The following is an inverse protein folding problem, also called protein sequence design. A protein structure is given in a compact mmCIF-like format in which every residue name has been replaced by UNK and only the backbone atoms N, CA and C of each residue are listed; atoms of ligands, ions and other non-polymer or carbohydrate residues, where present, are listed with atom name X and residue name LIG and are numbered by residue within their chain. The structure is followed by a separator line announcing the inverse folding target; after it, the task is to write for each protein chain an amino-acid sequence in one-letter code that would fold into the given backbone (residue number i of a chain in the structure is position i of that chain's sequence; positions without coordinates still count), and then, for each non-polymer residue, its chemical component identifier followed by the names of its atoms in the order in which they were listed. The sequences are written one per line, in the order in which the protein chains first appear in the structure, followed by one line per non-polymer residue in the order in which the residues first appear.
data_IF_027047783699
#
_entry.id   IF_027047783699
#
_cell.length_a   1.000
_cell.length_b   1.000
_cell.length_c   1.000
_cell.angle_alpha   90.00
_cell.angle_beta   90.00
_cell.angle_gamma   90.00
#
_symmetry.space_group_name_H-M   'P 1'
#
loop_
_entity.id
_entity.type
_entity.pdbx_description
1 polymer ?
#
# COMPACT_ATOMS: atom_id res chain seq x y z
N UNK A 1 -16.50 2.38 -32.00
CA UNK A 1 -15.91 2.07 -31.02
C UNK A 1 -14.65 3.25 -31.21
N UNK A 2 -14.23 3.77 -29.94
CA UNK A 2 -13.00 4.86 -30.12
C UNK A 2 -12.60 3.59 -28.77
N UNK A 3 -10.77 3.05 -28.98
CA UNK A 3 -10.38 2.54 -28.42
C UNK A 3 -9.79 3.66 -27.97
N UNK A 4 -9.71 3.98 -26.84
CA UNK A 4 -8.69 5.11 -25.76
C UNK A 4 -7.11 4.46 -25.90
N UNK A 5 -6.86 5.35 -25.92
CA UNK A 5 -5.23 5.35 -26.08
C UNK A 5 -4.23 4.80 -24.97
N UNK A 6 -4.19 3.62 -25.08
CA UNK A 6 -2.92 2.70 -23.88
C UNK A 6 -1.98 3.94 -23.71
N UNK A 7 -2.30 4.55 -22.41
CA UNK A 7 -1.47 5.02 -21.99
C UNK A 7 -1.04 4.43 -20.66
N UNK A 8 0.05 3.54 -21.28
CA UNK A 8 0.85 2.69 -20.18
C UNK A 8 1.21 3.64 -19.28
N UNK A 9 1.31 3.74 -17.78
CA UNK A 9 1.67 4.40 -16.71
C UNK A 9 3.75 4.35 -17.09
N UNK A 10 4.27 5.41 -17.01
CA UNK A 10 5.38 5.61 -16.50
C UNK A 10 6.07 4.61 -15.22
N UNK A 11 7.02 4.93 -15.64
CA UNK A 11 7.99 3.46 -13.90
C UNK A 11 7.43 4.49 -12.81
N UNK A 12 8.01 3.97 -11.48
CA UNK A 12 7.65 4.62 -10.59
C UNK A 12 8.82 6.38 -10.73
N UNK A 13 8.25 7.10 -10.06
CA UNK A 13 8.66 8.65 -10.14
C UNK A 13 8.34 9.03 -8.97
N UNK A 14 9.42 10.35 -8.35
CA UNK A 14 8.97 10.80 -7.36
C UNK A 14 10.05 10.78 -6.24
N UNK A 15 9.65 10.09 -4.93
CA UNK A 15 10.72 10.03 -3.81
C UNK A 15 11.02 8.45 -3.87
N UNK A 16 12.24 7.86 -3.76
CA UNK A 16 12.70 6.70 -3.57
C UNK A 16 11.89 5.92 -2.40
N UNK A 17 11.29 4.97 -2.95
CA UNK A 17 10.54 3.87 -1.94
C UNK A 17 11.73 3.46 -0.83
N UNK A 18 11.11 3.36 0.53
CA UNK A 18 12.54 2.97 1.56
C UNK A 18 12.79 1.27 1.43
N UNK A 19 14.15 1.39 1.51
CA UNK A 19 14.14 -0.17 1.78
C UNK A 19 13.67 -0.59 2.56
N UNK A 20 13.84 0.03 4.30
CA UNK A 20 14.23 -0.72 5.30
C UNK A 20 13.14 0.33 6.05
N UNK A 21 12.52 -0.48 7.41
CA UNK A 21 12.18 0.32 8.60
C UNK A 21 12.13 -0.32 9.79
N UNK A 22 12.27 0.61 11.24
CA UNK A 22 12.25 0.02 12.38
C UNK A 22 11.02 -1.33 12.19
N UNK A 23 11.46 -1.92 13.24
CA UNK A 23 10.71 -3.48 13.01
C UNK A 23 10.65 -3.40 14.92
N UNK A 24 9.48 -3.87 15.32
CA UNK A 24 8.99 -3.84 16.78
C UNK A 24 9.95 -4.86 17.71
N UNK A 25 11.20 -5.27 16.86
CA UNK A 25 12.21 -6.01 17.96
C UNK A 25 13.05 -5.40 18.17
N UNK A 26 12.90 -4.24 17.25
CA UNK A 26 14.35 -3.12 17.14
C UNK A 26 15.30 -3.67 16.21
N UNK A 27 14.83 -4.74 15.37
CA UNK A 27 15.46 -5.03 13.91
C UNK A 27 14.75 -4.45 12.78
N UNK A 28 15.59 -4.13 11.36
CA UNK A 28 15.00 -3.27 10.66
C UNK A 28 14.03 -4.45 9.76
N UNK A 29 13.05 -4.14 9.86
CA UNK A 29 11.69 -4.74 8.60
C UNK A 29 12.57 -4.76 6.90
N UNK A 30 12.84 -6.07 6.41
CA UNK A 30 13.11 -5.66 4.83
C UNK A 30 12.04 -5.56 3.77
N UNK A 31 11.58 -4.63 4.01
CA UNK A 31 10.16 -3.45 2.93
C UNK A 31 10.27 -3.83 2.11
N UNK A 32 11.51 -4.66 0.49
CA UNK A 32 11.64 -4.55 -0.29
C UNK A 32 10.70 -6.18 -0.08
N UNK A 33 11.18 -7.26 0.67
CA UNK A 33 10.66 -8.66 0.74
C UNK A 33 9.10 -8.32 0.84
N UNK A 34 8.64 -8.11 2.06
CA UNK A 34 7.25 -7.80 2.43
C UNK A 34 6.09 -7.19 1.29
N UNK A 35 6.98 -6.24 0.35
CA UNK A 35 5.84 -5.57 -0.50
C UNK A 35 5.96 -6.32 -1.35
N UNK A 36 7.32 -7.08 -1.78
CA UNK A 36 6.82 -8.46 -2.76
C UNK A 36 5.87 -9.24 -2.71
N UNK A 37 6.11 -9.64 -1.54
CA UNK A 37 5.32 -10.84 -0.67
C UNK A 37 3.33 -10.22 -1.33
N UNK A 38 3.29 -8.82 -0.48
CA UNK A 38 1.94 -8.05 -0.64
C UNK A 38 1.73 -8.44 -1.86
N UNK A 39 2.48 -7.67 -3.19
CA UNK A 39 1.87 -7.76 -4.60
C UNK A 39 1.88 -8.95 -4.98
N UNK A 40 2.42 -10.08 -4.45
CA UNK A 40 2.35 -11.50 -5.12
C UNK A 40 0.94 -12.01 -4.66
N UNK A 41 0.34 -11.94 -3.50
CA UNK A 41 -1.03 -12.16 -3.44
C UNK A 41 -1.89 -11.25 -3.88
N UNK A 42 -1.96 -9.92 -4.09
CA UNK A 42 -2.22 -9.07 -4.82
C UNK A 42 -2.77 -9.45 -5.96
N UNK A 43 -1.76 -9.67 -7.23
CA UNK A 43 -1.93 -9.87 -8.57
C UNK A 43 -2.40 -11.46 -8.44
N UNK A 44 -2.82 -12.32 -7.61
CA UNK A 44 -3.35 -13.36 -7.48
C UNK A 44 -5.10 -13.55 -7.51
N UNK A 45 -4.79 -12.27 -6.42
CA UNK A 45 -6.61 -11.93 -6.34
C UNK A 45 -7.05 -10.99 -7.66
N UNK A 46 -6.14 -10.35 -8.87
CA UNK A 46 -6.74 -9.04 -9.28
C UNK A 46 -5.49 -9.33 -10.90
N UNK A 47 -5.80 -10.61 -11.21
CA UNK A 47 -4.77 -11.11 -12.59
C UNK A 47 -5.28 -9.75 -13.69
N UNK A 48 -6.64 -9.21 -13.31
CA UNK A 48 -6.73 -8.17 -14.85
C UNK A 48 -6.16 -6.78 -14.78
N UNK A 49 -5.10 -6.99 -13.68
CA UNK A 49 -3.96 -6.03 -13.35
C UNK A 49 -3.04 -5.48 -14.46
N UNK A 50 -2.22 -6.89 -15.06
CA UNK A 50 -1.22 -7.16 -15.73
C UNK A 50 -1.32 -7.15 -17.27
N UNK A 51 -3.21 -7.13 -17.53
CA UNK A 51 -3.37 -6.69 -18.69
C UNK A 51 -3.60 -4.95 -18.63
N UNK A 52 -3.97 -4.72 -17.81
CA UNK A 52 -4.55 -3.07 -17.73
C UNK A 52 -3.13 -2.63 -17.63
N UNK A 53 -2.13 -2.92 -16.58
CA UNK A 53 -0.65 -2.03 -15.89
C UNK A 53 0.28 -2.59 -17.03
N UNK A 54 0.63 -4.08 -16.80
CA UNK A 54 1.75 -4.64 -17.10
C UNK A 54 2.79 -4.83 -16.13
N UNK A 55 4.23 -4.72 -16.66
CA UNK A 55 4.97 -4.42 -15.64
C UNK A 55 5.09 -3.38 -14.63
N UNK A 56 4.81 -2.60 -15.44
CA UNK A 56 5.08 -1.07 -14.70
C UNK A 56 4.27 -1.27 -13.83
N UNK A 57 2.81 -1.44 -13.91
CA UNK A 57 2.16 -1.86 -12.63
C UNK A 57 2.41 -2.80 -11.35
N UNK A 58 3.42 -3.60 -12.04
CA UNK A 58 4.18 -4.13 -10.54
C UNK A 58 5.13 -3.73 -9.92
N UNK A 59 5.70 -2.84 -10.54
CA UNK A 59 6.54 -1.62 -10.39
C UNK A 59 6.28 -0.39 -9.33
N UNK A 60 4.97 -0.09 -9.83
CA UNK A 60 3.93 0.78 -9.03
C UNK A 60 3.73 0.11 -7.64
N UNK A 61 3.07 -1.34 -7.76
CA UNK A 61 2.54 -2.19 -6.29
C UNK A 61 3.87 -2.33 -5.73
N UNK A 62 4.86 -2.77 -6.10
CA UNK A 62 5.76 -2.68 -5.28
C UNK A 62 6.58 -1.47 -4.26
N UNK A 63 6.56 -0.16 -5.33
CA UNK A 63 7.14 1.26 -4.66
C UNK A 63 5.74 1.84 -3.82
N UNK A 64 4.84 1.25 -3.77
CA UNK A 64 3.35 2.18 -2.80
C UNK A 64 3.24 0.74 -1.57
N UNK A 65 3.76 -0.20 -1.78
CA UNK A 65 3.61 -0.81 -0.58
C UNK A 65 4.76 -1.03 -0.02
N UNK A 66 5.83 -0.44 -0.30
CA UNK A 66 6.98 -0.33 0.60
C UNK A 66 6.89 0.94 1.10
N UNK A 67 6.08 1.96 0.70
CA UNK A 67 5.81 3.32 1.51
C UNK A 67 4.66 2.66 2.62
N UNK A 68 3.80 2.07 1.97
CA UNK A 68 2.48 1.91 2.76
C UNK A 68 2.76 1.18 4.31
N UNK A 69 4.06 0.63 4.01
CA UNK A 69 4.68 -0.91 4.96
C UNK A 69 5.44 0.24 5.94
N UNK A 70 6.69 1.17 5.62
CA UNK A 70 6.93 2.27 6.12
C UNK A 70 6.44 3.34 6.97
N UNK A 71 5.14 3.82 6.59
CA UNK A 71 4.57 5.00 7.64
C UNK A 71 3.89 3.61 8.45
N UNK A 72 3.19 2.59 8.30
CA UNK A 72 2.92 1.76 9.39
C UNK A 72 4.05 1.48 10.45
N UNK A 73 5.25 1.14 9.92
CA UNK A 73 5.95 1.14 11.06
C UNK A 73 6.43 2.49 11.64
N UNK A 74 6.85 3.71 11.11
CA UNK A 74 6.69 4.68 12.03
C UNK A 74 5.63 5.05 12.45
N UNK A 75 4.31 4.53 12.21
CA UNK A 75 2.80 5.06 13.18
C UNK A 75 2.88 4.12 14.44
N UNK A 76 3.46 3.26 14.15
CA UNK A 76 3.65 1.90 15.94
C UNK A 76 4.82 3.11 16.71
N UNK A 77 5.44 3.68 16.12
CA UNK A 77 6.67 4.50 16.93
C UNK A 77 6.01 6.60 16.74
N UNK A 78 4.70 6.37 16.74
CA UNK A 78 4.08 7.76 16.72
C UNK A 78 4.41 9.07 16.04
N UNK A 79 5.14 8.40 15.10
CA UNK A 79 6.21 9.09 13.51
C UNK A 79 5.23 9.81 12.88
N UNK A 80 4.28 9.04 12.67
CA UNK A 80 3.59 9.20 11.33
C UNK A 80 2.13 9.01 11.90
N UNK A 81 0.83 9.77 11.13
CA UNK A 81 -0.31 9.42 11.44
C UNK A 81 -0.48 8.75 9.92
N UNK A 82 -0.78 7.70 10.29
CA UNK A 82 -1.06 6.03 8.92
C UNK A 82 -2.46 6.43 8.33
N UNK A 83 -3.41 7.32 9.07
CA UNK A 83 -4.84 7.10 8.71
C UNK A 83 -4.93 8.59 7.48
N UNK A 84 -3.96 9.24 8.15
CA UNK A 84 -3.71 10.90 7.10
C UNK A 84 -2.98 10.11 6.01
N UNK A 85 -2.02 9.72 5.61
CA UNK A 85 -1.31 9.10 4.69
C UNK A 85 -2.17 8.06 3.63
N UNK A 86 -2.68 7.24 4.81
CA UNK A 86 -3.85 6.83 3.52
C UNK A 86 -4.88 7.19 3.04
N UNK A 87 -5.41 7.80 3.92
CA UNK A 87 -6.87 8.77 3.27
C UNK A 87 -6.18 10.04 2.24
N UNK A 88 -5.04 10.40 1.69
CA UNK A 88 -4.55 10.85 0.70
C UNK A 88 -3.64 10.06 -0.08
N UNK A 89 -3.80 8.97 -0.02
CA UNK A 89 -3.50 8.38 -1.17
C UNK A 89 -3.99 7.46 -1.59
N UNK A 90 -5.30 7.22 -0.97
CA UNK A 90 -6.83 7.49 -1.62
C UNK A 90 -7.38 8.10 -2.36
N UNK A 91 -6.86 9.37 -1.82
CA UNK A 91 -7.59 10.89 -2.90
C UNK A 91 -6.69 10.69 -3.88
N UNK A 92 -5.79 10.55 -4.07
CA UNK A 92 -4.74 10.22 -5.62
C UNK A 92 -5.03 9.41 -6.31
N UNK A 93 -5.79 8.00 -5.83
CA UNK A 93 -5.67 7.00 -6.73
C UNK A 93 -7.22 6.72 -6.67
N UNK A 94 -8.10 7.54 -6.06
CA UNK A 94 -9.69 7.81 -6.81
C UNK A 94 -9.62 8.69 -8.27
N UNK A 95 -8.59 9.94 -7.88
CA UNK A 95 -8.68 11.07 -8.93
C UNK A 95 -8.34 10.01 -10.25
N UNK A 96 -7.49 9.08 -10.38
CA UNK A 96 -6.90 8.26 -11.38
C UNK A 96 -7.65 6.99 -11.76
N UNK A 97 -9.30 7.43 -11.37
CA UNK A 97 -9.89 6.37 -11.47
C UNK A 97 -9.81 4.99 -10.85
N UNK A 98 -8.85 4.69 -9.72
CA UNK A 98 -8.38 3.56 -9.39
C UNK A 98 -9.19 3.39 -8.63
N UNK A 99 -9.89 1.61 -8.47
CA UNK A 99 -10.65 1.19 -7.52
C UNK A 99 -10.59 1.13 -6.25
N UNK A 100 -10.88 2.00 -5.14
CA UNK A 100 -10.34 2.10 -3.78
C UNK A 100 -10.93 0.45 -2.86
N UNK A 101 -11.51 0.00 -3.68
CA UNK A 101 -11.69 -1.73 -2.99
C UNK A 101 -10.57 -2.18 -2.97
N UNK A 102 -10.18 -2.11 -4.27
CA UNK A 102 -8.45 -2.78 -4.30
C UNK A 102 -7.62 -2.26 -3.53
N UNK A 103 -7.72 -0.71 -3.19
CA UNK A 103 -6.74 -0.48 -1.95
C UNK A 103 -7.02 -0.86 -1.02
N UNK A 104 -8.29 -1.11 -0.37
CA UNK A 104 -8.80 -1.94 0.76
C UNK A 104 -7.90 -2.99 1.11
N UNK A 105 -8.15 -3.91 0.07
CA UNK A 105 -7.81 -5.55 -0.21
C UNK A 105 -5.88 -5.23 -0.45
N UNK A 106 -6.02 -4.81 -0.82
CA UNK A 106 -4.27 -4.18 -0.79
C UNK A 106 -3.87 -4.37 0.81
N UNK A 107 -4.58 -3.47 1.38
CA UNK A 107 -3.82 -3.00 2.71
C UNK A 107 -4.38 -4.55 3.92
N UNK A 108 -5.60 -5.19 3.67
CA UNK A 108 -5.57 -6.24 4.34
C UNK A 108 -4.68 -7.22 4.20
N UNK A 109 -4.09 -7.51 2.38
CA UNK A 109 -3.19 -8.05 1.90
C UNK A 109 -2.13 -7.85 3.15
N UNK A 110 -1.90 -6.91 3.21
CA UNK A 110 -0.29 -5.69 3.90
C UNK A 110 -0.45 -6.40 5.07
N UNK A 111 -1.49 -6.59 5.68
CA UNK A 111 -1.82 -6.90 7.07
C UNK A 111 -1.78 -8.66 7.65
N UNK A 112 -2.06 -9.54 6.56
CA UNK A 112 -2.18 -10.83 6.47
C UNK A 112 -0.45 -10.87 6.41
N UNK A 113 0.69 -10.41 5.28
CA UNK A 113 2.03 -10.64 5.48
C UNK A 113 2.41 -10.16 6.59
N UNK A 114 2.38 -9.15 6.62
CA UNK A 114 2.97 -8.79 8.68
C UNK A 114 2.51 -9.61 9.67
N UNK A 115 1.20 -10.46 9.94
CA UNK A 115 1.00 -10.87 10.57
C UNK A 115 2.10 -12.41 10.78
N UNK A 116 2.00 -13.12 9.30
CA UNK A 116 2.63 -14.33 8.63
C UNK A 116 4.21 -13.91 8.75
N UNK A 117 4.91 -13.03 8.63
CA UNK A 117 6.08 -13.06 8.36
C UNK A 117 7.14 -12.34 9.22
N UNK A 118 6.22 -11.19 10.27
CA UNK A 118 6.76 -10.24 11.05
C UNK A 118 6.29 -10.62 12.41
N UNK A 119 7.70 -11.00 13.31
CA UNK A 119 7.31 -11.30 14.91
C UNK A 119 7.08 -10.19 15.68
N UNK A 120 5.88 -10.37 16.71
CA UNK A 120 5.43 -9.04 17.30
C UNK A 120 4.65 -7.99 16.83
N UNK A 121 4.13 -8.53 15.68
CA UNK A 121 3.71 -7.70 14.72
C UNK A 121 2.14 -6.97 14.91
N UNK A 122 1.41 -7.55 16.20
CA UNK A 122 0.12 -6.84 16.87
C UNK A 122 0.03 -5.54 16.12
N UNK A 123 0.87 -4.54 16.58
CA UNK A 123 0.56 -3.20 16.44
C UNK A 123 0.18 -2.67 14.75
N UNK A 124 1.25 -3.42 14.08
CA UNK A 124 1.33 -3.13 12.68
C UNK A 124 0.08 -3.54 11.79
N UNK A 125 0.04 -4.96 12.04
CA UNK A 125 -1.19 -5.61 11.36
C UNK A 125 -2.30 -4.79 11.72
N UNK A 126 -2.59 -4.05 13.37
CA UNK A 126 -3.81 -3.65 13.37
C UNK A 126 -3.85 -2.53 12.49
N UNK A 127 -3.00 -1.86 12.71
CA UNK A 127 -2.67 -0.11 12.11
C UNK A 127 -3.36 -0.53 10.61
N UNK A 128 -2.71 -1.55 10.02
CA UNK A 128 -3.01 -2.11 8.47
C UNK A 128 -5.10 -2.06 8.22
N UNK A 129 -5.19 -2.76 9.62
CA UNK A 129 -6.57 -3.41 9.37
C UNK A 129 -7.41 -1.86 9.52
N UNK A 130 -7.55 -1.29 10.57
CA UNK A 130 -7.87 0.14 10.61
C UNK A 130 -7.91 1.01 9.38
N UNK A 131 -6.03 1.05 8.99
CA UNK A 131 -6.70 1.89 7.57
C UNK A 131 -7.40 1.16 6.70
N UNK A 132 -7.31 -0.18 6.33
CA UNK A 132 -8.15 -0.56 5.33
C UNK A 132 -9.75 -0.53 5.81
N UNK A 133 -10.50 -0.80 7.09
CA UNK A 133 -11.15 -0.19 7.36
C UNK A 133 -12.13 1.18 7.01
N UNK A 134 -10.92 2.14 6.94
CA UNK A 134 -11.17 3.46 7.16
C UNK A 134 -11.77 3.77 5.51
N UNK A 135 -10.77 2.73 4.71
CA UNK A 135 -10.56 3.02 3.01
C UNK A 135 -12.01 2.73 2.51
N UNK A 136 -12.31 1.15 3.17
CA UNK A 136 -13.94 0.43 3.07
C UNK A 136 -14.88 1.24 3.27
N UNK A 137 -15.24 1.94 4.39
CA UNK A 137 -15.76 3.11 4.96
C UNK A 137 -15.80 4.46 4.35
N UNK A 138 -14.98 4.84 3.56
CA UNK A 138 -14.71 6.06 2.84
C UNK A 138 -14.38 7.34 3.90
N UNK A 139 -14.42 6.93 4.95
CA UNK A 139 -14.46 7.76 6.59
C UNK A 139 -13.27 8.27 6.53
N UNK A 140 -12.44 9.12 5.37
CA UNK A 140 -11.33 9.52 5.58
C UNK A 140 -11.18 10.98 6.31
N UNK A 141 -10.13 11.05 7.37
CA UNK A 141 -9.98 12.57 7.78
C UNK A 141 -10.08 13.65 7.20
N UNK A 142 -10.75 14.73 7.60
CA UNK A 142 -10.40 16.28 6.74
C UNK A 142 -8.72 16.68 5.79
N UNK A 143 -8.66 17.34 4.91
CA UNK A 143 -7.72 17.56 4.49
C UNK A 143 -7.44 18.68 5.15
N UNK A 144 -5.95 18.89 5.68
CA UNK A 144 -5.52 20.20 6.27
C UNK A 144 -5.66 21.04 5.51
N UNK A 145 -6.20 21.69 5.75
CA UNK A 145 -6.12 23.52 4.90
C UNK A 145 -5.05 24.15 5.13
#
# INVERSE_FOLDING_TARGET
MTQRPDRRSPPPSGMAAPRYAPGPDGRALDLVDLAGRVCGRYYEDFPDEDARYGEVGRAWCQHDNQHLLNWTALAAEGLVDLDHEVAWLARVLDRRDFPLDRLARNLELGSEVVRDEVPDSATLSAALDQACAMVRARSFPPEHA
#
